data_IF_544069125222
#
_entry.id   IF_544069125222
#
_cell.length_a   1.000
_cell.length_b   1.000
_cell.length_c   1.000
_cell.angle_alpha   90.00
_cell.angle_beta   90.00
_cell.angle_gamma   90.00
#
_symmetry.space_group_name_H-M   'P 1'
#
loop_
_entity.id
_entity.type
_entity.pdbx_description
1 polymer ?
#
# COMPACT_ATOMS: atom_id res chain seq x y z
N UNK A 1 -21.39 22.08 -29.09
CA UNK A 1 -20.52 23.22 -30.03
C UNK A 1 -19.37 22.08 -30.42
N UNK A 2 -19.42 22.66 -31.66
CA UNK A 2 -18.10 21.65 -32.87
C UNK A 2 -16.98 21.99 -32.15
N UNK A 3 -16.15 21.61 -32.39
CA UNK A 3 -14.78 21.05 -31.27
C UNK A 3 -13.62 21.93 -31.47
N UNK A 4 -13.63 22.83 -30.64
CA UNK A 4 -12.32 23.65 -30.75
C UNK A 4 -10.89 23.02 -29.55
N UNK A 5 -9.69 23.86 -29.80
CA UNK A 5 -9.07 23.74 -28.77
C UNK A 5 -9.28 24.89 -27.23
N UNK A 6 -9.08 24.08 -26.24
CA UNK A 6 -9.38 24.83 -24.48
C UNK A 6 -8.36 24.98 -24.29
N UNK A 7 -7.69 26.27 -23.86
CA UNK A 7 -6.38 26.62 -23.04
C UNK A 7 -6.89 26.94 -21.91
N UNK A 8 -6.81 26.27 -20.88
CA UNK A 8 -6.49 27.27 -19.18
C UNK A 8 -5.56 27.37 -18.81
N UNK A 9 -4.84 28.39 -19.37
CA UNK A 9 -3.34 29.39 -18.87
C UNK A 9 -3.41 30.00 -17.79
N UNK A 10 -2.10 30.56 -17.17
CA UNK A 10 -1.89 30.91 -15.94
C UNK A 10 -2.77 32.00 -15.46
N UNK A 11 -3.06 32.13 -14.18
CA UNK A 11 -3.79 32.63 -13.61
C UNK A 11 -5.59 33.09 -14.24
N UNK A 12 -6.17 31.61 -15.26
CA UNK A 12 -7.04 31.28 -15.54
C UNK A 12 -8.00 29.99 -14.43
N UNK A 13 -8.88 29.98 -15.13
CA UNK A 13 -9.95 29.12 -13.73
C UNK A 13 -11.26 28.71 -14.75
N UNK A 14 -11.83 27.29 -14.44
CA UNK A 14 -13.03 27.27 -14.90
C UNK A 14 -13.73 26.48 -13.90
N UNK A 15 -14.27 26.76 -12.85
CA UNK A 15 -15.29 26.46 -11.88
C UNK A 15 -16.38 26.37 -11.24
N UNK A 16 -16.84 25.30 -10.28
CA UNK A 16 -17.94 25.60 -10.16
C UNK A 16 -18.18 25.29 -8.53
N UNK A 17 -18.22 26.03 -7.61
CA UNK A 17 -17.88 26.01 -5.86
C UNK A 17 -18.93 26.17 -5.25
N UNK A 18 -19.35 25.20 -4.78
CA UNK A 18 -20.74 25.40 -3.35
C UNK A 18 -20.09 26.73 -2.51
N UNK A 19 -20.66 27.94 -2.01
CA UNK A 19 -20.35 28.76 -1.08
C UNK A 19 -20.60 28.55 0.01
N UNK A 20 -19.86 29.38 1.23
CA UNK A 20 -20.35 28.97 2.64
C UNK A 20 -22.01 29.34 2.75
N UNK A 21 -22.54 28.52 3.39
CA UNK A 21 -23.87 28.61 3.93
C UNK A 21 -24.90 28.30 2.81
N UNK A 22 -24.13 28.26 1.75
CA UNK A 22 -25.04 27.54 0.90
C UNK A 22 -25.84 26.32 1.01
N UNK A 23 -27.05 25.95 1.03
CA UNK A 23 -28.22 25.33 0.62
C UNK A 23 -28.14 23.82 -0.13
N UNK A 24 -28.01 24.34 -1.28
CA UNK A 24 -28.23 23.56 -2.51
C UNK A 24 -27.19 23.17 -3.59
N UNK A 25 -26.96 22.07 -3.67
CA UNK A 25 -25.93 21.12 -4.77
C UNK A 25 -25.50 22.29 -6.11
N UNK A 26 -24.37 22.34 -5.79
CA UNK A 26 -23.94 23.31 -6.85
C UNK A 26 -24.15 22.40 -8.40
N UNK A 27 -23.80 22.96 -9.21
CA UNK A 27 -23.38 22.19 -10.68
C UNK A 27 -22.26 21.71 -11.05
N UNK A 28 -22.02 20.99 -12.26
CA UNK A 28 -21.11 20.44 -12.36
C UNK A 28 -20.18 21.50 -13.48
N UNK A 29 -18.93 20.75 -14.12
CA UNK A 29 -18.24 21.66 -14.80
C UNK A 29 -17.91 20.12 -16.00
N UNK A 30 -18.56 20.60 -16.98
CA UNK A 30 -18.94 19.56 -18.22
C UNK A 30 -18.08 20.62 -19.42
N UNK A 31 -17.00 19.87 -19.82
CA UNK A 31 -16.06 20.14 -21.28
C UNK A 31 -15.96 19.17 -21.98
N UNK A 32 -16.27 19.29 -22.98
CA UNK A 32 -16.47 18.87 -24.65
C UNK A 32 -15.54 19.70 -25.45
N UNK A 33 -14.61 19.03 -26.08
CA UNK A 33 -13.56 19.96 -27.07
C UNK A 33 -12.62 19.40 -27.19
N UNK A 34 -11.48 19.28 -29.01
CA UNK A 34 -10.98 18.33 -29.55
C UNK A 34 -9.83 18.07 -28.64
N UNK A 35 -8.87 19.10 -27.53
CA UNK A 35 -7.96 19.48 -27.43
C UNK A 35 -8.33 20.41 -25.85
N UNK A 36 -7.57 19.98 -25.01
CA UNK A 36 -7.07 20.51 -23.84
C UNK A 36 -5.72 21.33 -23.06
N UNK A 37 -5.28 21.97 -22.96
CA UNK A 37 -4.30 22.48 -22.46
C UNK A 37 -4.23 23.42 -21.31
N UNK A 38 -4.01 22.53 -20.21
CA UNK A 38 -3.74 23.36 -18.74
C UNK A 38 -2.25 23.92 -18.68
N UNK A 39 -1.35 24.94 -18.65
CA UNK A 39 -0.71 25.33 -18.35
C UNK A 39 -0.76 26.30 -17.56
N UNK A 40 0.29 25.91 -16.20
CA UNK A 40 0.24 26.75 -15.07
C UNK A 40 1.62 28.04 -15.49
N UNK A 41 2.21 27.79 -16.49
CA UNK A 41 4.00 28.21 -16.49
C UNK A 41 3.42 30.13 -17.16
N UNK A 42 3.84 30.65 -16.07
CA UNK A 42 3.72 32.11 -16.57
C UNK A 42 4.43 33.01 -18.32
N UNK A 43 3.66 33.19 -19.29
CA UNK A 43 4.25 33.30 -20.30
C UNK A 43 5.11 34.24 -20.62
N UNK A 44 5.60 35.28 -19.57
CA UNK A 44 6.73 36.37 -19.02
C UNK A 44 8.34 35.56 -18.70
N UNK A 45 7.64 34.55 -18.09
CA UNK A 45 8.84 33.70 -17.20
C UNK A 45 8.31 32.00 -17.27
N UNK A 46 8.28 31.09 -18.18
CA UNK A 46 7.99 30.09 -17.72
C UNK A 46 8.73 28.74 -17.45
N UNK A 47 10.12 28.86 -17.03
CA UNK A 47 11.05 28.06 -16.40
C UNK A 47 11.15 28.51 -14.77
N UNK A 48 10.42 29.50 -14.29
CA UNK A 48 10.84 29.77 -12.74
C UNK A 48 9.33 30.31 -11.79
N UNK A 49 8.40 30.84 -13.09
CA UNK A 49 7.18 30.86 -12.19
C UNK A 49 6.21 30.07 -12.81
N UNK A 50 5.12 29.84 -11.89
CA UNK A 50 4.07 29.18 -11.90
C UNK A 50 2.68 29.78 -11.46
N UNK A 51 2.05 29.86 -12.03
CA UNK A 51 0.71 30.50 -11.36
C UNK A 51 -0.87 29.65 -11.75
N UNK A 52 -1.93 29.95 -10.98
CA UNK A 52 -2.80 28.90 -11.17
C UNK A 52 -3.50 28.87 -12.60
N UNK A 53 -4.04 27.32 -12.76
CA UNK A 53 -4.78 27.43 -14.03
C UNK A 53 -5.49 26.06 -13.72
N UNK A 54 -6.38 25.96 -13.54
CA UNK A 54 -7.73 25.04 -12.88
C UNK A 54 -9.34 25.04 -13.18
N UNK A 55 -9.16 23.63 -13.60
CA UNK A 55 -10.79 23.08 -13.79
C UNK A 55 -11.29 22.19 -12.73
N UNK A 56 -11.99 23.27 -11.77
CA UNK A 56 -12.53 22.95 -10.55
C UNK A 56 -14.35 22.93 -9.79
N UNK A 57 -14.23 21.69 -9.28
CA UNK A 57 -15.58 21.88 -8.89
C UNK A 57 -15.43 21.41 -7.06
N UNK A 58 -16.37 21.66 -6.27
CA UNK A 58 -16.00 21.65 -5.20
C UNK A 58 -16.88 22.35 -3.75
N UNK A 59 -16.86 22.78 -2.78
CA UNK A 59 -17.35 22.76 -1.53
C UNK A 59 -17.00 23.89 -0.80
N UNK A 60 -17.35 24.74 -0.14
CA UNK A 60 -16.33 25.57 0.73
C UNK A 60 -17.20 25.14 2.12
N UNK A 61 -16.36 25.78 3.31
CA UNK A 61 -16.60 25.04 4.65
C UNK A 61 -18.16 25.70 4.74
N UNK A 62 -18.69 24.99 5.94
CA UNK A 62 -20.12 25.22 6.27
C UNK A 62 -20.98 24.89 5.18
N UNK A 63 -20.91 24.61 3.65
CA UNK A 63 -21.91 24.55 2.88
C UNK A 63 -22.32 23.06 3.16
N UNK A 64 -24.09 22.72 3.21
CA UNK A 64 -24.59 22.18 3.01
C UNK A 64 -25.25 21.04 2.14
N UNK A 65 -24.80 21.59 0.59
CA UNK A 65 -25.23 20.95 -0.59
C UNK A 65 -23.71 20.33 -1.02
N UNK A 66 -23.54 19.00 -1.61
CA UNK A 66 -22.77 18.29 -2.35
C UNK A 66 -22.22 19.43 -3.72
N UNK A 67 -20.57 19.29 -3.49
CA UNK A 67 -20.27 19.39 -5.03
C UNK A 67 -20.04 18.47 -6.10
N UNK A 68 -20.60 19.52 -7.37
CA UNK A 68 -20.71 19.22 -9.06
C UNK A 68 -19.56 18.04 -9.28
N UNK A 69 -19.70 17.30 -10.05
CA UNK A 69 -18.51 16.81 -10.77
C UNK A 69 -17.92 17.81 -11.81
N UNK A 70 -16.85 17.15 -12.35
CA UNK A 70 -15.74 17.69 -13.47
C UNK A 70 -15.97 16.53 -14.05
N UNK A 71 -16.40 16.95 -15.61
CA UNK A 71 -17.06 15.61 -16.64
C UNK A 71 -15.90 16.36 -17.62
N UNK A 72 -15.13 15.95 -18.37
CA UNK A 72 -14.01 16.37 -19.55
C UNK A 72 -13.99 15.09 -20.45
N UNK A 73 -14.38 16.03 -21.53
CA UNK A 73 -14.52 14.53 -23.30
C UNK A 73 -13.68 15.47 -24.29
N UNK A 74 -12.22 14.81 -24.08
CA UNK A 74 -11.88 15.52 -25.52
C UNK A 74 -10.99 14.30 -26.11
N UNK A 75 -10.20 14.82 -27.67
CA UNK A 75 -9.36 13.79 -28.18
C UNK A 75 -7.98 13.81 -27.46
N UNK A 76 -7.61 15.18 -26.75
CA UNK A 76 -6.22 15.08 -26.21
C UNK A 76 -6.36 15.83 -25.09
N UNK A 77 -5.33 15.72 -24.11
CA UNK A 77 -5.54 16.46 -22.90
C UNK A 77 -3.81 16.59 -22.44
N UNK A 78 -2.94 17.68 -22.27
CA UNK A 78 -2.15 18.29 -21.58
C UNK A 78 -2.17 18.83 -20.73
N UNK A 79 -1.08 18.76 -19.40
CA UNK A 79 -1.26 19.72 -18.34
C UNK A 79 0.65 19.58 -17.80
N UNK A 80 0.53 21.04 -17.90
CA UNK A 80 2.12 21.51 -17.32
C UNK A 80 1.57 22.39 -15.74
N UNK A 81 2.16 21.73 -14.70
CA UNK A 81 1.71 21.88 -13.60
C UNK A 81 2.39 22.98 -12.62
N UNK A 82 2.20 23.01 -11.26
CA UNK A 82 2.24 24.29 -10.44
C UNK A 82 3.45 24.25 -9.72
N UNK A 83 3.94 25.31 -8.68
CA UNK A 83 5.29 25.49 -8.29
C UNK A 83 4.96 24.55 -7.28
N UNK A 84 4.02 24.33 -6.81
CA UNK A 84 4.30 22.98 -5.59
C UNK A 84 3.20 21.62 -5.19
N UNK A 85 4.04 20.64 -5.85
CA UNK A 85 3.23 19.88 -5.81
C UNK A 85 2.89 19.00 -4.28
N UNK A 86 2.86 19.91 -3.58
CA UNK A 86 3.20 19.44 -1.84
C UNK A 86 2.39 20.30 -1.10
N UNK A 87 0.93 19.81 -1.14
CA UNK A 87 0.23 20.56 0.31
C UNK A 87 -0.36 22.26 0.01
N UNK A 88 0.48 22.87 -0.51
CA UNK A 88 -0.34 24.77 -0.43
C UNK A 88 -0.68 24.89 -1.55
N UNK A 89 -0.85 24.65 -2.94
CA UNK A 89 -1.28 24.43 -3.97
C UNK A 89 -2.64 23.49 -4.84
N UNK A 90 -3.09 22.74 -3.76
CA UNK A 90 -4.17 21.65 -4.04
C UNK A 90 -5.89 22.21 -4.57
N UNK A 91 -5.69 23.43 -4.94
CA UNK A 91 -6.54 24.01 -5.74
C UNK A 91 -6.56 23.96 -6.95
N UNK A 92 -5.39 23.79 -7.68
CA UNK A 92 -4.89 23.99 -8.86
C UNK A 92 -4.59 22.56 -9.75
N UNK A 93 -4.77 22.34 -11.16
CA UNK A 93 -5.44 21.40 -11.92
C UNK A 93 -6.65 20.93 -12.08
N UNK A 94 -7.04 20.01 -12.22
CA UNK A 94 -8.56 19.32 -12.29
C UNK A 94 -8.56 19.17 -11.08
N UNK A 95 -9.44 19.39 -10.18
CA UNK A 95 -9.80 19.04 -8.72
C UNK A 95 -11.57 19.13 -8.43
N UNK A 96 -12.29 18.17 -7.41
CA UNK A 96 -12.98 18.10 -6.62
C UNK A 96 -13.49 18.31 -5.73
N UNK A 97 -13.39 19.06 -4.52
CA UNK A 97 -12.49 18.80 -3.22
C UNK A 97 -13.80 19.59 -1.81
N UNK A 98 -14.28 19.26 -1.04
CA UNK A 98 -14.79 19.48 -0.28
C UNK A 98 -14.40 19.79 1.07
N UNK A 99 -14.98 21.05 1.18
CA UNK A 99 -14.39 21.12 3.15
C UNK A 99 -15.65 21.72 3.68
N UNK A 100 -17.32 21.01 3.24
CA UNK A 100 -18.33 21.24 3.81
C UNK A 100 -18.88 20.01 4.42
N UNK A 101 -20.19 19.73 4.67
CA UNK A 101 -20.67 18.75 5.28
C UNK A 101 -21.16 17.96 3.81
N UNK A 102 -21.44 18.64 2.58
CA UNK A 102 -22.16 17.83 1.34
C UNK A 102 -20.55 16.84 0.78
N UNK A 103 -21.00 15.66 0.06
CA UNK A 103 -19.53 15.48 -0.95
C UNK A 103 -18.98 15.91 -1.88
N UNK A 104 -18.12 15.65 -1.82
CA UNK A 104 -17.28 16.11 -3.16
C UNK A 104 -17.66 15.75 -4.45
N UNK A 105 -17.35 16.60 -5.60
CA UNK A 105 -17.21 15.97 -6.66
C UNK A 105 -16.70 14.65 -7.53
N UNK A 106 -17.53 13.69 -8.27
CA UNK A 106 -16.74 13.08 -9.62
C UNK A 106 -16.02 13.66 -10.43
N UNK A 107 -14.94 13.17 -10.79
CA UNK A 107 -14.29 13.67 -11.69
C UNK A 107 -14.07 12.05 -13.06
N UNK A 108 -14.36 13.07 -14.07
CA UNK A 108 -14.50 11.77 -14.99
C UNK A 108 -14.05 12.20 -16.08
N UNK A 109 -12.62 12.04 -16.73
CA UNK A 109 -11.51 12.23 -17.79
C UNK A 109 -11.72 11.34 -18.79
N UNK A 110 -12.29 11.61 -20.34
CA UNK A 110 -12.48 10.91 -20.92
C UNK A 110 -11.55 11.02 -22.43
N UNK A 111 -10.22 11.17 -22.62
CA UNK A 111 -9.81 11.05 -23.71
C UNK A 111 -9.50 10.31 -25.00
N UNK A 112 -9.82 10.57 -25.93
CA UNK A 112 -9.31 9.53 -27.31
C UNK A 112 -8.16 9.01 -27.47
N UNK A 113 -7.09 9.53 -27.42
CA UNK A 113 -5.83 9.69 -27.77
C UNK A 113 -4.75 9.69 -26.21
N UNK A 114 -3.67 10.78 -26.20
CA UNK A 114 -2.52 10.97 -25.27
C UNK A 114 -3.12 11.70 -24.21
N UNK A 115 -3.11 11.20 -22.90
CA UNK A 115 -3.53 12.08 -21.69
C UNK A 115 -1.86 12.31 -21.13
N UNK A 116 -1.29 13.39 -21.57
CA UNK A 116 0.19 14.01 -20.57
C UNK A 116 0.29 14.77 -19.71
N UNK A 117 0.53 14.70 -18.82
CA UNK A 117 0.80 15.10 -17.45
C UNK A 117 2.38 15.42 -17.12
N UNK A 118 2.81 16.57 -17.05
CA UNK A 118 4.05 16.96 -16.48
C UNK A 118 4.48 18.22 -15.73
N UNK A 119 5.56 18.09 -15.06
CA UNK A 119 5.95 19.36 -14.17
C UNK A 119 5.01 19.51 -13.20
N UNK A 120 4.89 18.56 -12.24
CA UNK A 120 3.59 18.82 -11.39
C UNK A 120 2.35 18.70 -11.73
N UNK A 121 1.63 18.29 -12.98
CA UNK A 121 0.70 18.40 -13.16
C UNK A 121 -0.25 17.55 -11.89
N UNK A 122 -1.25 18.40 -11.86
CA UNK A 122 -2.24 17.93 -10.78
C UNK A 122 -4.24 16.92 -10.82
N UNK A 123 -4.22 15.78 -10.43
CA UNK A 123 -5.52 15.91 -10.57
C UNK A 123 -5.99 15.55 -9.17
N UNK A 124 -7.12 16.01 -8.22
CA UNK A 124 -6.84 16.22 -7.09
C UNK A 124 -8.26 15.82 -6.87
N UNK A 125 -9.17 14.54 -5.78
CA UNK A 125 -10.73 14.58 -5.65
C UNK A 125 -10.02 14.36 -3.68
N UNK A 126 -11.16 15.25 -3.22
CA UNK A 126 -10.53 15.00 -1.54
C UNK A 126 -11.83 16.16 -0.75
N UNK A 127 -11.94 14.92 0.15
CA UNK A 127 -12.39 15.53 1.66
C UNK A 127 -11.60 16.39 2.46
N UNK A 128 -11.29 17.45 2.26
CA UNK A 128 -10.73 18.34 2.89
C UNK A 128 -10.71 18.41 4.91
N UNK A 129 -9.63 19.10 5.30
CA UNK A 129 -9.34 19.09 6.64
C UNK A 129 -10.71 19.39 7.46
N UNK A 130 -10.92 18.02 8.33
CA UNK A 130 -12.35 18.61 9.05
C UNK A 130 -13.31 18.82 8.50
N UNK A 131 -13.44 18.37 7.35
CA UNK A 131 -14.66 18.43 6.47
C UNK A 131 -15.34 17.17 7.00
N UNK A 132 -16.92 17.07 6.86
CA UNK A 132 -17.53 15.77 6.92
C UNK A 132 -17.96 15.12 5.43
N UNK A 133 -17.92 15.77 4.15
CA UNK A 133 -18.13 15.00 3.66
C UNK A 133 -17.37 14.32 2.59
N UNK A 134 -17.76 13.19 2.08
CA UNK A 134 -16.83 12.02 1.30
C UNK A 134 -16.27 12.95 0.29
N UNK A 135 -14.63 12.20 0.03
CA UNK A 135 -14.15 12.47 -1.64
C UNK A 135 -14.77 11.65 -2.55
N UNK A 136 -14.89 11.49 -3.65
CA UNK A 136 -15.14 11.14 -4.18
C UNK A 136 -14.43 10.33 -5.92
N UNK A 137 -15.31 9.47 -6.63
CA UNK A 137 -14.11 8.99 -7.03
C UNK A 137 -13.38 9.32 -8.60
N UNK A 138 -12.43 9.16 -8.68
CA UNK A 138 -11.50 9.99 -9.73
C UNK A 138 -11.64 8.65 -10.66
N UNK A 139 -12.07 8.56 -12.39
CA UNK A 139 -12.23 8.12 -13.27
C UNK A 139 -11.85 8.35 -14.76
N UNK A 140 -10.56 7.97 -15.54
CA UNK A 140 -9.57 8.64 -16.30
C UNK A 140 -10.01 6.77 -17.24
N UNK A 141 -10.08 7.77 -18.50
CA UNK A 141 -10.03 6.86 -20.09
C UNK A 141 -9.37 7.46 -20.40
N UNK A 142 -8.22 6.76 -21.08
CA UNK A 142 -7.36 7.29 -22.09
C UNK A 142 -6.94 6.57 -23.29
N UNK A 143 -6.52 6.87 -24.18
CA UNK A 143 -5.69 5.74 -25.64
C UNK A 143 -4.34 5.68 -24.61
N UNK A 144 -3.25 6.74 -24.02
CA UNK A 144 -2.30 6.35 -23.49
C UNK A 144 -2.47 7.47 -22.54
N UNK A 145 -1.65 7.27 -21.56
CA UNK A 145 -1.49 8.21 -19.82
C UNK A 145 -0.07 8.02 -19.45
N UNK A 146 0.24 9.62 -19.50
CA UNK A 146 2.08 9.70 -18.92
C UNK A 146 2.31 10.76 -18.00
N UNK A 147 2.67 10.30 -16.96
CA UNK A 147 2.59 11.36 -15.53
C UNK A 147 4.04 11.30 -15.87
N UNK A 148 4.78 12.52 -15.94
CA UNK A 148 5.66 12.49 -15.63
C UNK A 148 6.61 13.67 -14.86
N UNK A 149 7.69 14.18 -14.27
CA UNK A 149 8.18 15.25 -13.27
C UNK A 149 7.70 15.67 -12.09
N UNK A 150 7.06 14.52 -10.82
CA UNK A 150 6.40 14.87 -10.08
C UNK A 150 4.93 15.08 -10.00
N UNK A 151 4.57 14.88 -11.20
CA UNK A 151 2.84 14.58 -11.58
C UNK A 151 2.23 13.93 -10.97
N UNK A 152 1.17 14.22 -10.67
CA UNK A 152 -0.01 13.51 -9.20
C UNK A 152 -1.41 13.33 -9.58
N UNK A 153 -1.66 12.46 -9.33
CA UNK A 153 -3.10 11.65 -9.26
C UNK A 153 -3.40 11.64 -7.67
N UNK A 154 -4.78 12.12 -7.11
CA UNK A 154 -4.88 11.66 -5.42
C UNK A 154 -5.77 11.44 -5.23
N UNK A 155 -7.01 10.79 -5.06
CA UNK A 155 -8.18 10.72 -3.74
C UNK A 155 -7.82 11.02 -2.29
N UNK A 156 -8.11 11.45 -1.44
CA UNK A 156 -8.20 11.61 -0.16
C UNK A 156 -8.60 11.97 0.76
N UNK A 157 -8.67 11.87 2.32
CA UNK A 157 -8.76 12.21 3.27
C UNK A 157 -8.46 12.81 4.44
N UNK A 158 -8.32 14.07 4.57
CA UNK A 158 -7.03 15.06 5.27
C UNK A 158 -7.60 14.80 6.59
N UNK A 159 -6.40 15.34 7.34
CA UNK A 159 -5.95 15.55 8.77
C UNK A 159 -7.87 15.54 9.56
N UNK A 160 -8.18 14.77 10.64
CA UNK A 160 -9.11 14.87 10.97
C UNK A 160 -10.63 14.88 9.95
N UNK A 161 -10.84 14.38 9.15
CA UNK A 161 -11.61 14.57 7.85
C UNK A 161 -12.88 13.39 8.93
N UNK A 162 -14.18 14.05 8.64
CA UNK A 162 -14.63 12.71 8.86
C UNK A 162 -15.44 12.29 7.89
N UNK A 163 -14.84 12.49 6.40
CA UNK A 163 -15.05 11.89 5.20
C UNK A 163 -14.46 10.53 4.60
N UNK A 164 -14.63 9.90 3.66
CA UNK A 164 -13.71 8.79 3.86
C UNK A 164 -13.13 9.03 2.08
N UNK A 165 -12.05 9.05 1.63
CA UNK A 165 -11.28 9.52 -0.07
C UNK A 165 -12.20 8.38 -1.00
N UNK A 166 -12.43 8.81 -2.04
CA UNK A 166 -12.78 7.80 -2.96
C UNK A 166 -11.77 7.14 -3.93
N UNK A 167 -11.92 6.27 -4.60
CA UNK A 167 -11.48 5.43 -5.39
C UNK A 167 -10.54 6.07 -6.69
N UNK A 168 -9.79 5.41 -6.87
CA UNK A 168 -8.98 5.97 -8.52
C UNK A 168 -9.51 4.49 -9.51
N UNK A 169 -9.87 4.96 -10.89
CA UNK A 169 -10.58 4.00 -11.65
C UNK A 169 -9.81 4.27 -13.06
N UNK A 170 -8.46 3.75 -13.47
CA UNK A 170 -7.95 4.48 -15.06
C UNK A 170 -8.23 3.32 -15.60
N UNK A 171 -8.61 3.04 -16.80
CA UNK A 171 -8.46 2.66 -17.67
C UNK A 171 -7.70 2.97 -19.43
N UNK A 172 -6.96 2.52 -19.29
CA UNK A 172 -6.11 3.18 -20.74
C UNK A 172 -5.94 2.17 -22.04
N UNK A 173 -5.87 2.22 -22.75
CA UNK A 173 -6.10 1.54 -24.63
C UNK A 173 -4.81 0.62 -24.62
N UNK A 174 -3.58 2.03 -24.25
CA UNK A 174 -2.55 1.17 -24.75
C UNK A 174 -1.43 1.15 -23.52
N UNK A 175 -0.65 2.17 -23.32
CA UNK A 175 0.42 2.66 -21.80
C UNK A 175 0.18 3.23 -20.90
N UNK A 176 0.31 3.08 -19.64
CA UNK A 176 0.26 3.92 -18.71
C UNK A 176 1.99 3.65 -18.09
N UNK A 177 2.50 5.38 -18.21
CA UNK A 177 3.95 5.28 -17.40
C UNK A 177 3.67 6.45 -16.39
N UNK A 178 4.36 5.89 -15.25
CA UNK A 178 4.96 7.10 -14.49
C UNK A 178 6.49 7.11 -14.00
N UNK A 179 6.54 8.30 -14.72
CA UNK A 179 8.24 8.96 -14.13
C UNK A 179 8.04 9.71 -13.20
N UNK A 180 8.61 9.44 -12.44
CA UNK A 180 8.82 10.10 -11.02
C UNK A 180 7.66 10.69 -10.39
N UNK A 181 6.71 10.38 -10.61
CA UNK A 181 4.85 10.69 -10.62
C UNK A 181 4.60 9.41 -9.43
N UNK A 182 3.29 10.01 -8.93
CA UNK A 182 2.81 9.11 -7.94
C UNK A 182 0.90 9.22 -8.41
N UNK A 183 0.30 7.79 -8.24
CA UNK A 183 -1.10 7.91 -7.72
C UNK A 183 -1.65 7.25 -6.90
N UNK A 184 -2.18 8.16 -6.02
CA UNK A 184 -2.27 7.77 -4.52
C UNK A 184 -3.70 8.24 -3.78
N UNK A 185 -3.94 6.95 -3.21
CA UNK A 185 -5.57 6.98 -2.16
C UNK A 185 -4.90 7.48 -0.97
N UNK A 186 -5.28 7.95 -0.03
CA UNK A 186 -5.05 8.50 1.03
C UNK A 186 -5.92 8.39 2.23
N UNK A 187 -5.59 8.31 3.74
CA UNK A 187 -6.64 8.73 4.69
C UNK A 187 -5.74 8.67 5.80
N UNK A 188 -5.73 10.54 5.79
CA UNK A 188 -4.70 11.03 6.73
C UNK A 188 -4.91 11.08 8.44
N UNK A 189 -4.15 11.65 9.32
CA UNK A 189 -4.05 11.33 10.45
C UNK A 189 -5.50 11.43 11.08
N UNK A 190 -6.01 10.91 12.03
CA UNK A 190 -7.87 10.22 12.46
C UNK A 190 -8.71 11.09 11.95
N UNK A 191 -8.35 10.74 10.42
CA UNK A 191 -9.20 11.06 9.74
C UNK A 191 -10.31 9.52 8.67
N UNK A 192 -11.46 10.02 8.37
CA UNK A 192 -12.03 8.51 7.47
C UNK A 192 -13.11 8.30 8.60
N UNK A 193 -14.14 7.38 8.26
CA UNK A 193 -15.69 7.61 9.10
C UNK A 193 -15.94 5.68 8.71
N UNK A 194 -15.54 5.27 9.80
CA UNK A 194 -15.78 3.75 10.10
C UNK A 194 -17.24 3.45 9.79
N UNK A 195 -18.39 4.25 9.94
CA UNK A 195 -19.67 3.61 9.66
C UNK A 195 -19.93 3.69 8.08
N UNK A 196 -19.59 5.02 7.74
CA UNK A 196 -20.08 4.73 6.04
C UNK A 196 -19.05 3.72 5.49
N UNK A 197 -18.25 3.55 5.90
CA UNK A 197 -16.68 2.59 5.60
C UNK A 197 -17.36 1.20 5.84
N UNK A 198 -18.34 1.02 6.44
CA UNK A 198 -18.88 -0.73 7.34
C UNK A 198 -18.74 -1.85 5.69
N UNK A 199 -20.24 -0.94 4.63
CA UNK A 199 -20.02 -2.05 3.04
C UNK A 199 -19.20 -1.52 2.22
N UNK A 200 -17.78 -1.35 2.42
CA UNK A 200 -16.96 -1.29 1.28
C UNK A 200 -15.53 -2.59 1.74
N UNK A 201 -16.29 -3.12 0.71
CA UNK A 201 -15.16 -4.86 0.70
C UNK A 201 -13.64 -4.27 0.40
N UNK A 202 -12.93 -4.34 1.31
CA UNK A 202 -11.68 -3.77 0.63
C UNK A 202 -11.16 -3.02 0.86
N UNK A 203 -11.75 -2.05 1.86
CA UNK A 203 -11.25 -1.11 2.49
C UNK A 203 -11.76 0.51 1.80
N UNK A 204 -11.61 1.51 1.96
CA UNK A 204 -11.39 2.83 1.23
C UNK A 204 -9.98 3.41 0.68
N UNK A 205 -10.61 3.90 -0.37
CA UNK A 205 -9.80 4.41 -1.28
C UNK A 205 -8.73 2.89 -2.25
N UNK A 206 -9.72 2.51 -2.71
CA UNK A 206 -8.97 1.10 -3.81
C UNK A 206 -8.40 2.39 -5.26
N UNK A 207 -7.48 2.01 -5.55
CA UNK A 207 -6.89 1.76 -6.53
C UNK A 207 -6.78 1.02 -7.85
N UNK A 208 -7.64 0.88 -9.02
CA UNK A 208 -7.58 -0.09 -10.15
C UNK A 208 -7.06 0.60 -11.35
N UNK A 209 -5.98 -0.30 -11.78
CA UNK A 209 -5.46 0.05 -13.30
C UNK A 209 -5.93 -0.83 -14.22
N UNK A 210 -6.23 -0.45 -15.65
CA UNK A 210 -6.30 -1.53 -16.51
C UNK A 210 -5.75 -0.78 -17.28
N UNK A 211 -4.91 -1.82 -18.55
CA UNK A 211 -4.07 -0.76 -19.40
C UNK A 211 -3.74 -2.12 -20.32
N UNK A 212 -3.18 -2.00 -21.79
CA UNK A 212 -1.90 -2.96 -22.39
C UNK A 212 -0.96 -3.23 -21.86
N UNK A 213 -0.34 -1.99 -20.76
CA UNK A 213 1.19 -2.05 -20.27
C UNK A 213 0.97 -1.13 -18.84
N UNK A 214 2.12 -1.07 -17.65
CA UNK A 214 1.65 -0.37 -16.79
C UNK A 214 3.95 -0.55 -16.72
N UNK A 215 4.67 0.73 -16.49
CA UNK A 215 5.62 0.94 -16.13
C UNK A 215 5.87 2.15 -15.25
N UNK A 216 6.54 1.71 -14.08
CA UNK A 216 6.91 2.67 -13.04
C UNK A 216 8.28 2.69 -12.74
N UNK A 217 9.09 3.87 -13.13
CA UNK A 217 10.26 4.34 -13.72
C UNK A 217 10.36 5.89 -12.18
N UNK A 218 12.13 5.85 -12.29
CA UNK A 218 12.90 6.87 -12.26
C UNK A 218 11.77 7.22 -10.35
N UNK A 219 11.37 6.81 -9.74
CA UNK A 219 10.79 7.18 -8.31
C UNK A 219 8.63 7.04 -8.72
N UNK A 220 8.24 6.55 -9.90
CA UNK A 220 7.59 5.91 -10.13
C UNK A 220 6.53 5.40 -8.72
N UNK A 221 4.92 5.79 -8.36
CA UNK A 221 4.78 5.36 -6.81
C UNK A 221 3.03 5.05 -7.45
N UNK A 222 2.82 3.61 -7.01
CA UNK A 222 0.89 3.58 -7.01
C UNK A 222 0.65 2.86 -5.46
N UNK A 223 0.16 3.89 -5.06
CA UNK A 223 0.32 3.66 -3.35
C UNK A 223 -1.63 3.79 -2.98
N UNK A 224 -1.92 3.04 -1.72
CA UNK A 224 -3.11 3.23 -1.15
C UNK A 224 -2.54 2.80 0.45
N UNK A 225 -2.70 4.03 0.71
CA UNK A 225 -2.38 3.58 2.60
C UNK A 225 -2.82 5.17 3.64
N UNK A 226 -2.99 4.59 4.71
CA UNK A 226 -3.74 5.15 6.04
C UNK A 226 -2.97 5.57 6.90
N UNK A 227 -3.23 6.56 7.76
CA UNK A 227 -2.65 7.00 9.02
C UNK A 227 -3.84 7.00 9.95
N UNK A 228 -5.16 7.09 9.11
CA UNK A 228 -6.42 7.35 9.74
C UNK A 228 -6.99 6.38 10.47
N UNK A 229 -8.36 6.21 10.60
CA UNK A 229 -9.17 5.53 11.11
C UNK A 229 -9.84 4.20 10.70
N UNK A 230 -9.47 4.44 9.29
CA UNK A 230 -9.90 3.37 8.34
C UNK A 230 -8.34 2.25 7.35
N UNK A 231 -8.77 1.04 7.52
CA UNK A 231 -7.96 0.59 6.96
C UNK A 231 -7.37 0.68 5.26
N UNK A 232 -6.14 0.32 4.77
CA UNK A 232 -5.65 0.58 3.74
C UNK A 232 -6.36 0.34 2.51
N UNK A 233 -6.90 0.62 1.40
CA UNK A 233 -7.25 0.35 0.17
C UNK A 233 -6.36 -0.33 -0.20
N UNK A 234 -7.47 -1.38 -1.41
CA UNK A 234 -6.54 -2.29 -1.94
C UNK A 234 -6.39 -1.75 -3.16
N UNK A 235 -4.79 -2.60 -4.15
CA UNK A 235 -4.60 -2.22 -5.60
C UNK A 235 -4.77 -2.97 -6.37
N UNK A 236 -5.17 -2.83 -7.28
CA UNK A 236 -5.68 -3.73 -8.48
C UNK A 236 -5.46 -3.37 -9.80
N UNK A 237 -4.42 -4.19 -10.55
CA UNK A 237 -3.82 -3.59 -11.75
C UNK A 237 -3.38 -4.79 -13.02
N UNK A 238 -4.71 -4.91 -13.90
CA UNK A 238 -5.15 -5.69 -14.92
C UNK A 238 -4.09 -5.24 -16.15
N UNK A 239 -3.04 -5.65 -16.69
CA UNK A 239 -1.90 -5.34 -17.49
C UNK A 239 -2.08 -6.55 -18.39
N UNK A 240 -2.71 -6.16 -19.75
CA UNK A 240 -2.31 -7.71 -20.74
C UNK A 240 -0.77 -7.99 -21.22
N UNK A 241 -0.19 -7.44 -21.17
CA UNK A 241 1.21 -7.35 -21.76
C UNK A 241 2.45 -7.66 -20.42
N UNK A 242 2.59 -5.95 -19.82
CA UNK A 242 3.28 -6.41 -19.09
C UNK A 242 3.21 -5.30 -17.72
N UNK A 243 3.40 -5.43 -16.87
CA UNK A 243 3.66 -4.77 -15.53
C UNK A 243 5.36 -4.64 -15.27
N UNK A 244 5.98 -3.54 -15.39
CA UNK A 244 7.60 -3.09 -15.19
C UNK A 244 7.61 -2.08 -14.12
N UNK A 245 8.23 -2.39 -13.04
CA UNK A 245 8.48 -1.65 -11.50
C UNK A 245 10.45 -1.96 -11.81
N UNK A 246 10.97 -0.78 -12.47
CA UNK A 246 11.83 -0.38 -12.29
C UNK A 246 13.25 0.94 -12.64
N UNK A 247 13.91 0.90 -12.41
CA UNK A 247 14.36 2.09 -11.83
C UNK A 247 15.20 2.51 -10.60
N UNK A 248 15.67 3.75 -10.38
CA UNK A 248 16.29 4.33 -9.25
C UNK A 248 15.54 5.23 -8.51
N UNK A 249 15.84 5.42 -7.17
CA UNK A 249 15.01 5.81 -6.42
C UNK A 249 13.45 5.17 -5.19
N UNK A 250 13.44 4.08 -5.46
CA UNK A 250 12.59 3.53 -4.88
C UNK A 250 11.08 3.29 -5.32
N UNK A 251 10.99 2.75 -6.71
CA UNK A 251 9.66 2.77 -7.56
C UNK A 251 9.07 1.66 -6.65
N UNK A 252 7.82 1.95 -6.30
CA UNK A 252 6.98 0.92 -5.85
C UNK A 252 5.66 1.22 -6.07
N UNK A 253 5.03 -0.11 -5.56
CA UNK A 253 2.90 -0.28 -5.67
C UNK A 253 3.01 -1.05 -4.04
N UNK A 254 2.22 -0.34 -3.56
CA UNK A 254 2.50 -0.07 -1.81
C UNK A 254 1.05 -0.34 -1.42
N UNK A 255 0.57 -0.70 -0.50
CA UNK A 255 -0.98 -0.54 0.48
C UNK A 255 0.39 -0.65 2.01
N UNK A 256 -0.70 0.24 2.29
CA UNK A 256 -0.54 0.64 3.91
C UNK A 256 -1.06 0.84 4.57
N UNK A 257 -1.59 -0.04 6.06
CA UNK A 257 -2.09 0.25 6.79
C UNK A 257 -1.35 0.52 8.54
N UNK A 258 -1.63 2.09 9.00
CA UNK A 258 -1.01 2.01 10.04
C UNK A 258 -1.83 2.23 11.11
N UNK A 259 -0.70 2.62 12.44
CA UNK A 259 -1.59 2.48 13.63
C UNK A 259 -2.31 3.70 13.42
N UNK A 260 -3.89 3.81 14.15
CA UNK A 260 -5.21 4.91 14.50
C UNK A 260 -6.00 4.13 13.70
N UNK A 261 -5.70 2.58 12.58
CA UNK A 261 -7.23 2.54 12.29
C UNK A 261 -7.76 1.58 13.18
N UNK A 262 -9.25 2.21 12.57
CA UNK A 262 -10.30 1.04 13.53
C UNK A 262 -11.03 -0.08 13.13
N UNK A 263 -11.37 -1.18 13.34
CA UNK A 263 -12.19 -2.60 13.40
C UNK A 263 -13.42 -1.62 12.04
N UNK A 264 -13.62 -2.56 10.47
CA UNK A 264 -14.25 -2.06 9.70
C UNK A 264 -15.50 -3.25 9.31
N UNK A 265 -16.47 -3.11 9.92
CA UNK A 265 -17.35 -4.37 10.03
C UNK A 265 -16.78 -5.51 11.29
N UNK A 266 -16.40 -6.60 10.65
CA UNK A 266 -16.73 -7.69 12.02
C UNK A 266 -14.68 -7.98 12.23
N UNK A 267 -14.04 -7.75 11.01
CA UNK A 267 -12.87 -7.64 10.96
C UNK A 267 -11.69 -6.66 11.17
N UNK A 268 -10.62 -7.39 12.22
CA UNK A 268 -8.96 -6.27 13.10
C UNK A 268 -9.05 -5.60 11.33
N UNK A 269 -8.56 -4.11 11.96
CA UNK A 269 -7.83 -3.77 10.72
C UNK A 269 -6.60 -4.77 10.23
N UNK A 270 -6.41 -4.48 8.45
CA UNK A 270 -5.09 -5.58 7.98
C UNK A 270 -4.70 -4.49 6.78
N UNK A 271 -3.40 -4.77 6.59
CA UNK A 271 -2.73 -4.15 5.17
C UNK A 271 -3.81 -4.16 4.03
N UNK A 272 -4.20 -3.55 3.21
CA UNK A 272 -4.44 -3.81 2.05
C UNK A 272 -4.11 -4.62 0.93
N UNK A 273 -4.90 -4.96 -0.01
CA UNK A 273 -4.66 -6.33 -0.98
C UNK A 273 -3.48 -5.68 -1.95
N UNK A 274 -2.99 -6.24 -2.95
CA UNK A 274 -2.44 -5.89 -3.74
C UNK A 274 -2.45 -7.18 -5.38
N UNK A 275 -3.42 -6.69 -6.33
CA UNK A 275 -3.53 -7.74 -7.01
C UNK A 275 -2.80 -7.89 -8.42
N UNK A 276 -2.15 -8.05 -9.22
CA UNK A 276 -1.96 -7.79 -10.55
C UNK A 276 -1.66 -9.22 -11.59
N UNK A 277 -2.30 -8.73 -12.64
CA UNK A 277 -2.72 -9.58 -13.67
C UNK A 277 -2.09 -9.25 -15.00
N UNK A 278 -1.15 -10.15 -15.60
CA UNK A 278 0.08 -9.29 -16.24
C UNK A 278 0.16 -10.90 -17.39
N UNK A 279 0.79 -10.57 -18.59
CA UNK A 279 1.74 -11.35 -19.29
C UNK A 279 2.95 -11.38 -18.63
N UNK A 280 3.98 -10.80 -18.01
CA UNK A 280 5.46 -10.16 -17.81
C UNK A 280 4.86 -9.66 -16.63
N UNK A 281 5.54 -9.93 -15.45
CA UNK A 281 5.70 -9.22 -14.01
C UNK A 281 6.97 -8.57 -14.05
N UNK A 282 7.69 -7.33 -14.28
CA UNK A 282 9.26 -7.32 -13.65
C UNK A 282 9.49 -6.34 -12.71
N UNK A 283 10.32 -6.80 -11.79
CA UNK A 283 10.67 -6.32 -10.16
C UNK A 283 12.16 -5.87 -10.49
N UNK A 284 12.76 -4.89 -10.76
CA UNK A 284 14.02 -4.69 -10.55
C UNK A 284 14.65 -3.61 -9.82
N UNK A 285 16.10 -3.52 -9.81
CA UNK A 285 16.84 -1.93 -9.18
C UNK A 285 15.90 -1.52 -7.97
N UNK A 286 15.94 -2.22 -6.47
CA UNK A 286 15.76 -1.96 -5.42
C UNK A 286 13.99 -1.55 -5.68
N UNK A 287 13.37 -1.51 -6.74
CA UNK A 287 11.93 -1.43 -6.79
C UNK A 287 11.18 -2.62 -5.73
N UNK A 288 10.38 -2.20 -5.29
CA UNK A 288 9.07 -3.30 -4.75
C UNK A 288 7.56 -3.45 -4.53
N UNK A 289 7.05 -4.15 -4.39
CA UNK A 289 5.57 -4.44 -4.02
C UNK A 289 5.55 -4.94 -3.07
N UNK A 290 4.59 -4.03 -2.36
CA UNK A 290 4.49 -4.23 -0.73
C UNK A 290 2.52 -4.18 -0.40
N UNK A 291 2.75 -4.99 0.47
CA UNK A 291 1.32 -5.14 1.50
C UNK A 291 1.72 -4.93 2.84
N UNK A 292 2.06 -3.47 3.25
CA UNK A 292 2.21 -3.72 4.78
C UNK A 292 1.35 -3.22 5.66
N UNK A 293 1.15 -3.53 6.68
CA UNK A 293 0.84 -3.29 8.07
C UNK A 293 1.70 -1.81 8.79
N UNK A 294 1.36 -1.76 9.92
CA UNK A 294 2.30 -0.90 11.39
C UNK A 294 1.57 -1.01 12.62
N UNK A 295 1.88 -1.58 13.19
CA UNK A 295 1.12 -2.26 14.77
C UNK A 295 0.98 -3.38 14.96
N UNK A 296 0.27 -3.62 15.41
CA UNK A 296 -1.00 -5.15 15.55
C UNK A 296 -1.61 -5.44 14.36
N UNK A 297 -1.45 -5.00 13.37
CA UNK A 297 -2.61 -5.95 12.28
C UNK A 297 -2.00 -6.29 11.23
N UNK A 298 -2.67 -7.06 11.19
CA UNK A 298 -2.00 -8.36 9.79
C UNK A 298 -1.57 -7.47 8.59
N UNK A 299 -0.33 -8.04 8.08
CA UNK A 299 -0.18 -7.51 6.80
C UNK A 299 -0.72 -7.78 5.46
N UNK A 300 -0.97 -6.88 4.76
CA UNK A 300 -2.24 -7.56 3.46
C UNK A 300 -1.77 -8.66 2.17
N UNK A 301 -2.65 -9.04 1.56
CA UNK A 301 -2.25 -10.27 0.82
C UNK A 301 -1.71 -9.38 -0.93
N UNK A 302 -0.41 -10.19 -1.30
CA UNK A 302 -0.07 -10.10 -2.54
C UNK A 302 -0.73 -11.29 -3.69
N UNK A 303 -1.08 -11.19 -4.73
CA UNK A 303 -1.34 -12.13 -5.57
C UNK A 303 -0.90 -11.52 -6.88
N UNK A 304 -0.12 -12.61 -7.65
CA UNK A 304 0.29 -12.32 -9.00
C UNK A 304 -0.06 -13.36 -9.73
N UNK A 305 -0.65 -12.73 -11.24
CA UNK A 305 -1.00 -13.97 -11.58
C UNK A 305 -0.54 -13.66 -13.30
N UNK A 306 0.99 -14.06 -13.37
CA UNK A 306 1.53 -13.78 -14.33
C UNK A 306 1.83 -14.61 -15.03
N UNK A 307 2.08 -14.92 -16.48
CA UNK A 307 3.19 -16.53 -17.36
C UNK A 307 4.42 -16.01 -17.22
N UNK A 308 5.08 -14.50 -16.71
CA UNK A 308 7.06 -14.69 -16.12
C UNK A 308 6.72 -13.37 -15.27
N UNK A 309 7.31 -13.72 -14.43
CA UNK A 309 7.65 -13.03 -13.34
C UNK A 309 9.39 -13.06 -12.54
N UNK A 310 10.14 -12.16 -13.02
CA UNK A 310 11.23 -11.22 -12.79
C UNK A 310 11.51 -10.69 -12.32
N UNK A 311 12.49 -11.26 -10.55
CA UNK A 311 12.67 -10.37 -9.32
C UNK A 311 14.09 -9.95 -9.40
N UNK A 312 14.47 -8.69 -10.25
CA UNK A 312 16.21 -9.16 -10.52
C UNK A 312 16.83 -7.85 -9.35
N UNK A 313 18.06 -7.73 -9.70
CA UNK A 313 18.90 -6.46 -9.24
C UNK A 313 18.78 -6.14 -8.02
N UNK A 314 17.99 -6.72 -6.96
CA UNK A 314 17.52 -5.75 -5.35
C UNK A 314 15.86 -5.84 -5.06
N UNK A 315 15.40 -5.99 -6.67
CA UNK A 315 13.66 -6.09 -6.09
C UNK A 315 13.18 -6.79 -4.99
N UNK A 316 11.85 -6.45 -5.20
CA UNK A 316 11.40 -7.32 -3.76
C UNK A 316 10.15 -7.31 -3.90
N UNK A 317 9.31 -8.19 -3.38
CA UNK A 317 7.95 -8.66 -2.89
C UNK A 317 7.85 -8.75 -0.92
N UNK A 318 6.93 -8.19 -0.64
CA UNK A 318 6.86 -7.81 0.73
C UNK A 318 5.71 -7.90 1.29
N UNK A 319 5.08 -8.59 1.60
CA UNK A 319 3.63 -8.48 2.78
C UNK A 319 4.10 -9.06 4.33
N UNK A 320 3.99 -8.00 5.09
CA UNK A 320 4.74 -7.81 6.60
C UNK A 320 3.65 -7.44 7.39
N UNK A 321 4.06 -7.12 8.94
CA UNK A 321 3.95 -6.11 9.50
C UNK A 321 5.06 -5.32 10.60
N UNK A 322 4.93 -3.98 10.50
CA UNK A 322 6.57 -3.46 10.86
C UNK A 322 6.93 -3.55 12.07
N UNK A 323 5.78 -3.84 13.43
CA UNK A 323 5.92 -4.31 14.37
C UNK A 323 6.64 -5.89 14.61
N UNK A 324 6.54 -6.09 13.59
CA UNK A 324 7.50 -7.57 13.26
C UNK A 324 9.33 -7.27 13.70
N UNK A 325 9.77 -7.73 14.60
CA UNK A 325 11.54 -7.53 14.78
C UNK A 325 12.12 -8.30 13.50
N UNK A 326 11.10 -8.86 12.39
CA UNK A 326 11.88 -9.67 10.93
C UNK A 326 11.34 -8.88 9.91
N UNK A 327 12.17 -8.08 9.51
CA UNK A 327 12.24 -7.85 7.73
C UNK A 327 12.58 -9.46 7.09
N UNK A 328 11.53 -10.41 7.26
CA UNK A 328 11.56 -11.58 5.90
C UNK A 328 11.72 -11.01 4.75
N UNK A 329 11.94 -10.93 4.20
CA UNK A 329 12.07 -10.92 2.10
C UNK A 329 12.06 -12.09 2.08
N UNK A 330 11.09 -12.53 1.32
CA UNK A 330 10.88 -13.56 -0.08
C UNK A 330 11.86 -13.81 -0.45
N UNK A 331 13.01 -14.88 -0.36
CA UNK A 331 13.73 -14.94 -0.90
C UNK A 331 13.76 -16.46 -1.82
N UNK A 332 13.31 -16.11 -2.50
CA UNK A 332 13.28 -16.68 -3.61
C UNK A 332 14.61 -17.37 -4.23
N UNK A 333 15.12 -18.33 -3.37
CA UNK A 333 16.71 -18.90 -3.83
C UNK A 333 16.65 -20.04 -4.23
N UNK A 334 16.87 -20.07 -5.63
CA UNK A 334 17.48 -20.88 -6.61
C UNK A 334 17.98 -20.76 -7.90
N UNK A 335 19.40 -21.04 -7.84
CA UNK A 335 19.99 -20.93 -9.30
C UNK A 335 20.05 -21.38 -10.15
N UNK A 336 18.35 -21.71 -10.61
CA UNK A 336 17.50 -22.08 -11.85
C UNK A 336 16.38 -21.82 -11.47
N UNK A 337 15.74 -21.62 -12.60
CA UNK A 337 14.49 -21.33 -13.24
C UNK A 337 13.54 -21.69 -12.28
N UNK A 338 12.44 -21.14 -11.58
CA UNK A 338 11.60 -22.04 -10.66
C UNK A 338 10.39 -22.07 -11.33
N UNK A 339 10.35 -23.50 -12.26
CA UNK A 339 8.58 -23.83 -12.95
C UNK A 339 7.94 -24.06 -12.18
N UNK A 340 7.26 -23.09 -11.62
CA UNK A 340 5.52 -23.92 -10.50
C UNK A 340 4.20 -23.03 -11.07
N UNK A 341 3.35 -23.84 -10.80
CA UNK A 341 2.16 -23.32 -10.94
C UNK A 341 1.63 -22.20 -10.27
N UNK A 342 2.18 -22.73 -8.97
CA UNK A 342 1.98 -21.55 -7.78
C UNK A 342 3.13 -21.63 -6.86
N UNK A 343 3.13 -20.34 -6.21
CA UNK A 343 4.23 -20.32 -5.43
C UNK A 343 3.58 -19.29 -4.21
N UNK A 344 3.64 -19.69 -2.98
CA UNK A 344 2.97 -19.26 -1.92
C UNK A 344 4.06 -19.03 -0.58
N UNK A 345 4.34 -18.11 0.15
CA UNK A 345 4.90 -17.74 1.08
C UNK A 345 4.26 -17.16 2.04
N UNK A 346 3.90 -18.20 2.92
CA UNK A 346 3.62 -17.26 4.53
C UNK A 346 4.66 -17.10 5.13
N UNK A 347 5.05 -16.21 6.39
CA UNK A 347 5.75 -16.01 7.62
C UNK A 347 4.80 -16.33 8.19
N UNK A 348 5.26 -17.54 9.11
CA UNK A 348 4.63 -17.90 10.05
C UNK A 348 5.49 -17.59 11.54
N UNK A 349 4.67 -15.39 11.94
CA UNK A 349 5.55 -15.11 12.98
C UNK A 349 5.58 -15.93 14.48
N UNK A 350 6.97 -16.52 14.67
CA UNK A 350 6.87 -16.82 16.21
C UNK A 350 7.51 -15.66 16.76
N UNK A 351 7.45 -15.08 17.99
CA UNK A 351 7.99 -15.12 19.00
C UNK A 351 7.49 -14.38 20.80
N UNK A 352 8.72 -14.55 21.29
CA UNK A 352 7.95 -14.50 23.28
C UNK A 352 8.30 -13.66 23.40
N UNK A 353 7.57 -12.11 23.64
CA UNK A 353 8.13 -11.03 24.23
C UNK A 353 6.90 -10.05 24.35
N UNK A 354 5.44 -10.31 24.55
CA UNK A 354 4.23 -9.82 25.24
C UNK A 354 4.22 -8.61 24.39
N UNK A 355 4.76 -8.28 22.83
CA UNK A 355 3.72 -7.11 22.31
C UNK A 355 3.23 -7.82 21.42
N UNK A 356 2.09 -6.74 21.19
CA UNK A 356 1.22 -6.99 20.12
C UNK A 356 1.38 -6.92 18.56
N UNK A 357 2.00 -7.75 18.19
CA UNK A 357 2.52 -7.80 16.80
C UNK A 357 1.68 -8.99 15.45
N UNK A 358 1.40 -8.18 14.65
CA UNK A 358 0.88 -8.75 13.44
C UNK A 358 1.37 -9.70 12.36
N UNK A 359 0.82 -10.42 12.57
CA UNK A 359 1.12 -11.49 11.18
C UNK A 359 1.62 -10.83 10.17
N UNK A 360 2.55 -11.80 9.08
CA UNK A 360 2.25 -11.11 7.64
C UNK A 360 1.37 -11.64 6.82
N UNK A 361 0.99 -11.32 5.75
CA UNK A 361 0.13 -11.90 4.94
C UNK A 361 0.93 -12.63 3.58
N UNK A 362 -0.04 -13.25 2.95
CA UNK A 362 0.50 -13.86 1.96
C UNK A 362 0.92 -13.52 0.65
N UNK A 363 1.89 -13.93 0.33
CA UNK A 363 2.05 -13.76 -1.51
C UNK A 363 1.98 -15.10 -2.16
N UNK A 364 1.35 -14.73 -3.43
CA UNK A 364 0.65 -15.59 -4.08
C UNK A 364 0.99 -15.38 -5.58
N UNK A 365 2.10 -16.08 -5.74
CA UNK A 365 2.28 -16.03 -7.68
C UNK A 365 1.52 -17.08 -8.10
N UNK A 366 0.61 -17.27 -9.17
CA UNK A 366 -0.07 -18.26 -10.11
C UNK A 366 0.20 -17.94 -11.65
N UNK A 367 -0.16 -19.09 -12.22
CA UNK A 367 -0.17 -19.36 -13.98
C UNK A 367 1.68 -18.96 -14.34
N UNK A 368 2.30 -19.23 -13.45
CA UNK A 368 3.34 -18.74 -13.98
C UNK A 368 4.32 -19.90 -14.77
N UNK A 369 4.64 -19.66 -15.89
CA UNK A 369 5.22 -20.44 -16.80
C UNK A 369 6.89 -20.56 -16.30
N UNK A 370 7.32 -19.03 -15.83
CA UNK A 370 8.43 -18.92 -15.44
C UNK A 370 8.61 -18.30 -14.36
N UNK A 371 8.88 -18.13 -12.70
CA UNK A 371 9.54 -17.58 -12.28
C UNK A 371 11.47 -16.79 -12.05
N UNK A 372 11.72 -15.93 -12.10
CA UNK A 372 12.85 -15.70 -12.34
C UNK A 372 13.35 -14.81 -10.94
N UNK A 373 14.18 -15.69 -9.80
CA UNK A 373 14.46 -14.26 -8.90
C UNK A 373 16.36 -14.29 -8.94
N UNK A 374 16.53 -12.86 -8.85
CA UNK A 374 18.56 -13.03 -9.08
C UNK A 374 18.66 -11.88 -8.04
N UNK A 375 19.26 -11.68 -7.02
CA UNK A 375 19.67 -10.87 -6.62
C UNK A 375 20.23 -11.36 -5.15
N UNK A 376 21.30 -10.30 -4.90
CA UNK A 376 22.56 -10.94 -4.02
C UNK A 376 21.13 -9.90 -2.62
N UNK A 377 20.66 -10.62 -1.55
CA UNK A 377 20.29 -10.45 -0.60
C UNK A 377 21.26 -9.59 0.38
N UNK A 378 21.06 -8.74 0.92
CA UNK A 378 21.99 -8.13 1.98
C UNK A 378 21.75 -8.70 3.17
N UNK A 379 23.04 -9.60 3.55
CA UNK A 379 23.33 -10.23 4.74
C UNK A 379 22.10 -10.30 6.11
N UNK A 380 21.50 -10.95 6.56
CA UNK A 380 20.79 -11.12 7.40
C UNK A 380 20.21 -12.25 7.92
N UNK A 381 20.22 -13.71 7.47
CA UNK A 381 19.79 -14.94 7.43
C UNK A 381 21.26 -15.97 7.89
N UNK A 382 21.83 -15.48 6.81
CA UNK A 382 23.33 -15.87 7.47
C UNK A 382 23.69 -15.95 9.16
N UNK A 383 23.81 -14.57 9.90
CA UNK A 383 24.00 -14.20 10.65
C UNK A 383 22.94 -14.69 11.80
N UNK A 384 21.41 -14.95 11.70
CA UNK A 384 20.50 -14.88 12.36
C UNK A 384 20.33 -16.63 12.85
N UNK A 385 20.92 -17.53 11.32
CA UNK A 385 21.69 -18.83 11.61
C UNK A 385 22.21 -19.29 12.70
N UNK A 386 23.52 -18.28 12.53
CA UNK A 386 24.47 -18.12 13.28
C UNK A 386 24.34 -17.95 15.13
N UNK A 387 23.23 -16.88 14.97
CA UNK A 387 22.70 -16.61 16.41
C UNK A 387 21.83 -17.68 16.93
N UNK A 388 20.86 -18.27 16.00
CA UNK A 388 20.05 -19.37 16.45
C UNK A 388 20.85 -20.64 16.75
N UNK A 389 21.73 -20.88 15.62
CA UNK A 389 22.89 -22.61 16.00
C UNK A 389 23.55 -22.17 17.85
N UNK A 390 24.00 -20.67 17.88
CA UNK A 390 24.76 -20.38 19.25
C UNK A 390 23.98 -20.51 20.41
N UNK A 391 22.10 -20.24 20.37
CA UNK A 391 21.27 -20.40 21.19
C UNK A 391 21.26 -22.08 21.85
N UNK A 392 21.22 -22.59 20.77
CA UNK A 392 20.83 -24.23 20.31
C UNK A 392 22.11 -24.82 20.93
N UNK A 393 23.56 -24.43 20.93
CA UNK A 393 24.00 -25.03 21.72
C UNK A 393 24.14 -24.84 23.40
N UNK A 394 23.86 -23.50 23.20
CA UNK A 394 23.89 -23.32 25.24
C UNK A 394 23.32 -23.82 25.48
N UNK A 395 21.82 -23.90 25.32
CA UNK A 395 20.68 -24.94 25.72
C UNK A 395 20.87 -26.17 25.30
N UNK A 396 21.57 -26.88 24.84
CA UNK A 396 22.17 -28.00 24.92
C UNK A 396 22.85 -28.92 26.44
N UNK A 397 24.51 -27.85 26.02
CA UNK A 397 25.05 -27.35 27.27
C UNK A 397 24.11 -27.54 28.71
N UNK A 398 23.19 -26.50 29.04
CA UNK A 398 22.68 -26.37 30.15
C UNK A 398 21.83 -28.15 30.27
N UNK A 399 21.26 -28.30 29.37
CA UNK A 399 20.74 -29.57 29.87
C UNK A 399 21.30 -30.56 30.01
N UNK A 400 22.76 -30.74 28.93
CA UNK A 400 23.71 -32.07 29.78
C UNK A 400 23.74 -31.52 31.13
N UNK A 401 24.10 -30.64 31.78
CA UNK A 401 24.48 -30.21 33.18
C UNK A 401 23.51 -30.57 34.13
N UNK A 402 22.17 -30.51 33.74
CA UNK A 402 21.44 -30.54 34.50
C UNK A 402 20.46 -32.10 34.38
N UNK A 403 21.06 -33.01 33.29
CA UNK A 403 20.57 -34.26 33.44
C UNK A 403 21.91 -35.20 34.46
N UNK A 404 23.15 -34.23 34.20
CA UNK A 404 24.28 -35.08 34.53
C UNK A 404 24.27 -34.80 36.44
N UNK A 405 23.50 -33.31 37.18
CA UNK A 405 23.22 -33.34 38.36
C UNK A 405 21.39 -34.34 38.65
N UNK A 406 21.33 -34.37 37.73
CA UNK A 406 20.31 -35.64 38.16
C UNK A 406 20.16 -36.69 38.24
N UNK A 407 20.95 -37.49 37.48
CA UNK A 407 21.98 -38.71 37.60
C UNK A 407 23.14 -38.57 38.52
N UNK A 408 23.83 -37.39 39.17
CA UNK A 408 24.14 -37.72 40.95
C UNK A 408 23.07 -37.74 41.73
N UNK A 409 22.56 -37.08 41.62
CA UNK A 409 21.09 -37.31 42.73
C UNK A 409 20.13 -38.69 42.96
N UNK A 410 20.38 -39.10 41.58
CA UNK A 410 19.77 -40.80 41.63
C UNK A 410 20.94 -41.85 41.97
N UNK A 411 21.91 -41.67 41.59
CA UNK A 411 22.80 -42.23 42.09
C UNK A 411 22.96 -42.50 43.87
N UNK A 412 23.22 -41.04 44.11
CA UNK A 412 22.84 -40.74 45.55
C UNK A 412 21.83 -41.77 46.71
N UNK A 413 19.92 -41.61 45.81
CA UNK A 413 19.18 -42.16 46.02
C UNK A 413 19.69 -43.99 46.50
N UNK A 414 19.82 -44.03 45.01
CA UNK A 414 20.50 -45.83 44.83
C UNK A 414 21.18 -46.35 46.39
N UNK A 415 22.14 -45.99 46.14
CA UNK A 415 22.71 -45.63 48.17
C UNK A 415 22.41 -45.76 49.32
N UNK A 416 21.34 -44.41 48.80
CA UNK A 416 20.54 -44.50 50.51
C UNK A 416 19.21 -45.65 50.55
N UNK A 417 18.99 -46.36 49.18
CA UNK A 417 18.01 -47.23 49.12
C UNK A 417 18.59 -48.78 49.88
N UNK A 418 19.80 -48.99 49.41
CA UNK A 418 20.91 -49.92 49.68
C UNK A 418 20.89 -49.79 51.37
N UNK A 419 21.32 -48.95 51.95
CA UNK A 419 21.92 -48.61 53.66
C UNK A 419 20.19 -49.12 53.68
N UNK A 420 19.26 -48.89 53.69
CA UNK A 420 17.92 -49.00 53.48
C UNK A 420 17.62 -50.28 54.06
N UNK A 421 17.64 -51.06 53.14
CA UNK A 421 17.77 -52.44 53.07
C UNK A 421 18.19 -53.15 53.62
N UNK A 422 19.94 -52.91 54.17
CA UNK A 422 20.48 -53.58 55.14
C UNK A 422 19.83 -53.13 56.38
N UNK A 423 19.31 -52.01 56.39
CA UNK A 423 18.88 -51.66 58.38
C UNK A 423 17.86 -52.78 58.34
N UNK A 424 17.16 -52.80 57.43
CA UNK A 424 15.47 -53.13 57.16
C UNK A 424 16.19 -55.19 57.49
N UNK A 425 17.32 -55.83 56.87
CA UNK A 425 17.65 -57.01 56.73
C UNK A 425 18.08 -56.80 58.54
N UNK A 426 18.80 -56.37 58.93
CA UNK A 426 19.23 -56.28 60.90
C UNK A 426 18.21 -56.53 61.66
N UNK A 427 17.37 -55.62 61.09
CA UNK A 427 16.11 -54.84 61.78
C UNK A 427 14.89 -56.51 61.86
N UNK A 428 14.81 -57.28 60.99
CA UNK A 428 14.50 -58.39 60.50
C UNK A 428 15.21 -59.64 61.07
N UNK A 429 16.23 -59.51 61.65
CA UNK A 429 17.21 -60.98 61.93
C UNK A 429 17.11 -60.31 63.64
N UNK A 430 17.35 -58.81 63.92
CA UNK A 430 17.20 -58.59 66.09
C UNK A 430 15.49 -59.30 65.91
N UNK A 431 14.10 -59.24 65.30
CA UNK A 431 13.22 -59.10 65.35
C UNK A 431 13.26 -61.25 65.67
N UNK A 432 13.48 -61.72 64.31
CA UNK A 432 13.72 -62.94 65.04
C UNK A 432 14.46 -63.52 66.12
N UNK A 433 15.70 -62.83 66.37
CA UNK A 433 16.29 -63.07 67.51
C UNK A 433 15.71 -62.98 68.66
N UNK A 434 14.47 -61.80 68.64
CA UNK A 434 13.76 -61.74 70.02
C UNK A 434 12.42 -62.48 70.56
N UNK A 435 12.30 -63.39 69.29
CA UNK A 435 10.98 -64.36 69.04
C UNK A 435 11.16 -65.84 69.30
N UNK A 436 12.34 -66.10 69.31
CA UNK A 436 13.35 -67.52 69.97
C UNK A 436 13.62 -66.90 71.48
#
# INVERSE_FOLDING_TARGET
>A
MAGGAIEVKFDSKIESITTEKAKGDSGGVFIQADSILIDARNPSDPESKRGRARIAAGSKSKAGGNAGSVDIRVGSLKMIGFKSSIHADRDDGITANTSGNGKAGKITIMVEGDFIMTDRGQIVAESQKRSKGDGNDIIIKAGSLSLSKRSFISSQARWKSKGNPGNIRITVKDKIELNNSDIETSVGPNAGNPETAKNTPGGVGNITITARSLSLKNGGKLEAFTQGKLPAGNITVNATDFVEISGKNANRIVTETRLGAESVGENEPQGGKIKITTGKLTVSNDSFISTRSIGKFQGGDITINAKEVEVTEGGKIISTALNSALFETVNITNDGKLKTKSLTIKDDGINDDGGEIGNAGTITINDSEQVIVSGSASNSSSERIGIVKSILKAQKIQLDNENNKLNKENNNLIKKLDELDELQNKLTEANIKSLK
#
